data_IF_807076620327
#
_entry.id   IF_807076620327
#
_cell.length_a   1.000
_cell.length_b   1.000
_cell.length_c   1.000
_cell.angle_alpha   90.00
_cell.angle_beta   90.00
_cell.angle_gamma   90.00
#
_symmetry.space_group_name_H-M   'P 1'
#
loop_
_entity.id
_entity.type
_entity.pdbx_description
1 polymer ?
#
# COMPACT_ATOMS: atom_id res chain seq x y z
N UNK A 1 9.82 -3.67 2.67
CA UNK A 1 8.55 -4.32 3.17
C UNK A 1 8.45 -5.95 3.62
N UNK A 2 8.05 -6.57 4.45
CA UNK A 2 7.67 -7.63 4.17
C UNK A 2 6.02 -8.06 4.78
N UNK A 3 5.54 -9.21 4.49
CA UNK A 3 4.43 -9.83 4.75
C UNK A 3 4.10 -9.02 6.65
N UNK A 4 5.22 -9.86 7.59
CA UNK A 4 5.04 -9.42 8.81
C UNK A 4 5.40 -8.14 9.34
N UNK A 5 5.62 -7.06 8.48
CA UNK A 5 6.16 -5.70 8.90
C UNK A 5 3.90 -5.51 9.36
N UNK A 6 4.19 -4.24 9.87
CA UNK A 6 3.04 -3.28 10.89
C UNK A 6 2.77 -2.64 9.28
N UNK A 7 1.35 -2.20 8.82
CA UNK A 7 0.57 -1.43 8.02
C UNK A 7 0.91 -0.53 8.59
N UNK A 8 1.98 0.79 8.42
CA UNK A 8 2.32 1.98 8.96
C UNK A 8 1.34 3.18 9.20
N UNK A 9 -0.05 3.38 8.47
CA UNK A 9 -0.62 4.11 8.45
C UNK A 9 -2.09 3.71 8.20
N UNK A 10 -2.98 5.06 8.08
CA UNK A 10 -4.44 4.80 7.80
C UNK A 10 -5.07 3.48 8.60
N UNK A 11 -6.37 3.22 8.03
CA UNK A 11 -7.35 2.33 8.77
C UNK A 11 -6.80 1.13 9.21
N UNK A 12 -6.16 0.45 8.76
CA UNK A 12 -5.19 -0.77 8.92
C UNK A 12 -4.10 -0.67 9.71
N UNK A 13 -3.77 0.24 9.97
CA UNK A 13 -2.57 0.80 10.69
C UNK A 13 -2.15 0.00 11.81
N UNK A 14 -1.20 -0.70 11.98
CA UNK A 14 -1.05 -2.00 12.60
C UNK A 14 -0.90 -3.45 12.49
N UNK A 15 -1.86 -3.43 11.94
CA UNK A 15 -2.29 -4.79 10.99
C UNK A 15 -0.84 -5.52 9.89
N UNK A 16 -0.71 -6.31 10.70
CA UNK A 16 0.60 -7.19 9.30
C UNK A 16 0.04 -6.82 7.66
N UNK A 17 0.94 -6.68 6.92
CA UNK A 17 0.84 -6.40 5.84
C UNK A 17 0.24 -7.43 5.12
N UNK A 18 0.45 -8.79 5.05
CA UNK A 18 -0.20 -9.95 4.38
C UNK A 18 -1.41 -10.38 5.03
N UNK A 19 -2.21 -9.12 6.06
CA UNK A 19 -3.40 -9.59 6.75
C UNK A 19 -4.33 -8.27 5.78
N UNK A 20 -3.74 -7.39 5.48
CA UNK A 20 -4.26 -5.76 4.69
C UNK A 20 -5.27 -6.38 3.96
N UNK A 21 -6.28 -5.84 3.65
CA UNK A 21 -6.81 -6.55 2.77
C UNK A 21 -6.63 -6.05 1.15
N UNK A 22 -6.42 -7.06 -0.15
CA UNK A 22 -6.03 -6.24 -1.18
C UNK A 22 -6.89 -5.02 -1.63
N UNK A 23 -7.71 -4.88 -1.71
CA UNK A 23 -9.06 -3.82 -1.83
C UNK A 23 -8.50 -2.41 -1.39
N UNK A 24 -7.86 -2.64 -0.32
CA UNK A 24 -7.67 -1.44 0.24
C UNK A 24 -5.87 -1.25 0.36
N UNK A 25 -5.09 -2.07 -0.11
CA UNK A 25 -4.02 -1.88 -1.03
C UNK A 25 -4.20 -1.41 -2.46
N UNK A 26 -5.06 -1.72 -2.90
CA UNK A 26 -5.15 -1.12 -4.39
C UNK A 26 -5.45 0.48 -4.29
N UNK A 27 -6.72 0.77 -3.48
CA UNK A 27 -6.82 2.08 -2.80
C UNK A 27 -5.85 2.78 -2.43
N UNK A 28 -4.81 2.33 -1.78
CA UNK A 28 -3.93 3.39 -0.92
C UNK A 28 -2.76 3.12 -2.27
N UNK A 29 -2.32 2.19 -3.00
CA UNK A 29 -1.66 2.66 -4.23
C UNK A 29 -1.61 3.61 -4.95
N UNK A 30 -3.32 3.46 -5.53
CA UNK A 30 -3.78 4.66 -6.35
C UNK A 30 -3.48 5.81 -5.95
N UNK A 31 -4.25 5.88 -4.46
CA UNK A 31 -4.20 6.97 -3.84
C UNK A 31 -2.61 7.91 -3.70
N UNK A 32 -1.87 6.99 -3.53
CA UNK A 32 -0.23 7.37 -3.12
C UNK A 32 0.30 7.84 -4.74
N UNK A 33 -0.01 6.95 -5.76
CA UNK A 33 0.43 7.42 -7.33
C UNK A 33 0.03 8.75 -7.50
N UNK A 34 -1.40 9.07 -7.23
CA UNK A 34 -2.28 10.22 -7.31
C UNK A 34 -1.29 11.28 -7.04
N UNK A 35 -0.71 11.41 -5.64
CA UNK A 35 -0.24 12.45 -4.83
C UNK A 35 1.18 12.55 -5.40
N UNK A 36 1.69 11.47 -5.51
CA UNK A 36 3.26 11.57 -6.47
C UNK A 36 3.24 12.28 -8.29
N UNK A 37 1.99 11.63 -8.83
CA UNK A 37 2.18 12.59 -10.10
C UNK A 37 1.53 14.04 -9.96
N UNK A 38 0.57 14.45 -8.51
CA UNK A 38 0.85 15.86 -8.11
C UNK A 38 1.62 16.32 -7.88
N UNK A 39 3.02 16.38 -8.32
CA UNK A 39 4.57 16.73 -7.53
C UNK A 39 4.69 17.13 -6.22
N UNK A 40 3.29 15.78 -5.56
CA UNK A 40 3.81 15.82 -3.81
C UNK A 40 4.60 15.28 -3.42
N UNK A 41 5.42 14.81 -2.13
CA UNK A 41 6.41 14.41 -1.89
C UNK A 41 6.17 13.36 -1.03
N UNK A 42 6.65 12.32 -1.20
CA UNK A 42 5.97 10.63 -0.68
C UNK A 42 6.89 11.17 0.84
N UNK A 43 5.82 10.39 2.05
CA UNK A 43 6.66 9.86 3.12
C UNK A 43 7.47 8.29 2.78
N UNK A 44 8.37 8.52 3.93
CA UNK A 44 9.60 7.25 3.98
C UNK A 44 8.41 5.69 4.07
N UNK A 45 7.25 5.97 4.91
CA UNK A 45 6.09 4.85 4.74
C UNK A 45 5.46 4.79 3.66
N UNK A 46 5.19 6.20 3.05
CA UNK A 46 4.21 5.80 1.93
C UNK A 46 5.28 4.93 0.28
N UNK A 47 6.21 5.56 0.25
CA UNK A 47 7.19 4.79 -0.36
C UNK A 47 7.33 3.59 -0.15
N UNK A 48 8.02 3.06 1.54
CA UNK A 48 7.92 2.13 1.74
C UNK A 48 6.60 0.65 1.36
N UNK A 49 5.59 1.18 1.80
CA UNK A 49 4.14 0.55 1.32
C UNK A 49 3.87 0.27 -0.13
N UNK A 50 4.04 1.65 -1.20
CA UNK A 50 4.65 1.25 -3.03
C UNK A 50 5.27 0.04 -3.32
N UNK A 51 6.42 0.29 -2.95
CA UNK A 51 7.62 -0.94 -2.94
C UNK A 51 7.30 -2.18 -2.75
N UNK A 52 6.48 -1.90 -1.68
CA UNK A 52 5.90 -3.45 -0.96
C UNK A 52 4.89 -4.04 -2.15
N UNK A 53 3.45 -3.51 -2.53
CA UNK A 53 2.65 -3.99 -3.55
C UNK A 53 3.20 -4.16 -4.65
N UNK A 54 4.32 -3.17 -5.48
CA UNK A 54 4.86 -3.23 -6.61
C UNK A 54 5.75 -4.35 -6.61
N UNK A 55 6.58 -4.96 -5.21
CA UNK A 55 7.23 -6.57 -5.05
C UNK A 55 6.79 -7.60 -5.43
N UNK A 56 5.13 -7.53 -4.76
CA UNK A 56 4.09 -8.17 -5.24
C UNK A 56 3.59 -8.14 -6.39
N UNK A 57 3.70 -7.17 -7.35
CA UNK A 57 2.67 -6.89 -8.02
C UNK A 57 0.99 -6.34 -8.06
N UNK A 58 0.75 -5.57 -8.22
CA UNK A 58 -0.46 -4.66 -8.40
C UNK A 58 -1.57 -5.57 -9.16
N UNK A 59 -1.56 -6.34 -10.13
CA UNK A 59 -1.81 -7.39 -10.72
C UNK A 59 -2.52 -8.24 -10.35
N UNK A 60 -1.77 -8.67 -9.03
CA UNK A 60 -1.89 -9.87 -8.40
C UNK A 60 -2.97 -9.83 -7.44
N UNK A 61 -3.31 -8.36 -6.52
CA UNK A 61 -4.67 -7.81 -5.75
C UNK A 61 -5.54 -8.14 -6.32
N UNK A 62 -6.41 -8.98 -5.42
CA UNK A 62 -7.86 -9.41 -5.62
C UNK A 62 -9.00 -8.19 -5.65
N UNK A 63 -9.90 -8.09 -6.14
CA UNK A 63 -10.62 -7.39 -5.79
C UNK A 63 -12.24 -8.01 -4.94
N UNK A 64 -12.39 -7.78 -3.88
CA UNK A 64 -13.26 -8.77 -2.71
C UNK A 64 -14.68 -8.34 -3.61
N UNK A 65 -15.54 -8.26 -3.84
CA UNK A 65 -16.78 -8.04 -4.38
C UNK A 65 -17.96 -8.12 -3.28
#
# INVERSE_FOLDING_TARGET
MTDQDPMPFGMHKGKSMANVPDSYLIWIYNRIQIKAESGNNLTKDEAAVLGYIEDFGVENLEIEY
#
